data_IF_094895783588
#
_entry.id   IF_094895783588
#
_cell.length_a   1.000
_cell.length_b   1.000
_cell.length_c   1.000
_cell.angle_alpha   90.00
_cell.angle_beta   90.00
_cell.angle_gamma   90.00
#
_symmetry.space_group_name_H-M   'P 1'
#
loop_
_entity.id
_entity.type
_entity.pdbx_description
1 polymer ?
#
# COMPACT_ATOMS: atom_id res chain seq x y z
N UNK A 1 -1.11 16.90 0.19
CA UNK A 1 -0.20 17.68 -0.38
C UNK A 1 -0.50 17.80 -1.52
N UNK A 2 0.13 17.25 -2.44
CA UNK A 2 0.48 17.13 -3.82
C UNK A 2 -0.93 17.98 -4.89
N UNK A 3 -2.07 17.22 -4.29
CA UNK A 3 -3.69 17.09 -4.50
C UNK A 3 -3.64 18.55 -4.05
N UNK A 4 -3.83 19.36 -2.73
CA UNK A 4 -4.27 20.33 -2.53
C UNK A 4 -3.08 21.54 -3.73
N UNK A 5 -2.01 20.86 -3.43
CA UNK A 5 -1.08 22.07 -4.94
C UNK A 5 -1.52 22.22 -5.93
N UNK A 6 -2.06 20.86 -6.51
CA UNK A 6 -2.67 21.29 -8.22
C UNK A 6 -3.53 21.69 -7.97
N UNK A 7 -4.79 21.68 -7.16
CA UNK A 7 -5.50 22.56 -6.77
C UNK A 7 -5.72 24.18 -6.31
N UNK A 8 -4.63 24.32 -6.21
CA UNK A 8 -4.10 25.87 -5.68
C UNK A 8 -3.20 26.51 -7.15
N UNK A 9 -3.36 25.43 -8.43
CA UNK A 9 -2.59 25.92 -9.48
C UNK A 9 -1.08 25.83 -9.47
N UNK A 10 -0.29 25.06 -8.42
CA UNK A 10 0.94 25.13 -8.15
C UNK A 10 0.99 23.82 -8.65
N UNK A 11 2.09 23.89 -9.88
CA UNK A 11 1.97 22.85 -10.73
C UNK A 11 3.20 22.16 -10.41
N UNK A 12 4.30 23.36 -10.64
CA UNK A 12 5.79 22.94 -9.97
C UNK A 12 5.27 21.96 -8.69
N UNK A 13 5.19 22.42 -7.37
CA UNK A 13 4.76 21.95 -6.12
C UNK A 13 4.20 20.42 -6.31
N UNK A 14 3.47 20.49 -6.99
CA UNK A 14 2.60 19.47 -7.51
C UNK A 14 3.63 18.14 -8.00
N UNK A 15 4.07 18.32 -8.82
CA UNK A 15 5.03 17.37 -9.63
C UNK A 15 6.07 16.87 -8.59
N UNK A 16 6.66 17.80 -7.96
CA UNK A 16 8.16 18.02 -6.67
C UNK A 16 7.46 16.56 -5.78
N UNK A 17 6.44 17.09 -5.23
CA UNK A 17 5.81 15.85 -4.44
C UNK A 17 5.47 14.94 -4.88
N UNK A 18 5.16 14.80 -6.31
CA UNK A 18 4.49 13.30 -6.59
C UNK A 18 6.17 12.63 -6.60
N UNK A 19 7.40 13.27 -7.51
CA UNK A 19 8.46 12.32 -7.56
C UNK A 19 9.14 12.00 -6.13
N UNK A 20 9.00 13.05 -5.15
CA UNK A 20 9.34 12.33 -3.92
C UNK A 20 8.48 11.44 -3.07
N UNK A 21 6.91 11.18 -3.72
CA UNK A 21 5.77 10.27 -3.14
C UNK A 21 6.80 8.75 -4.17
N UNK A 22 6.95 8.90 -5.33
CA UNK A 22 7.30 7.86 -6.38
C UNK A 22 8.50 7.14 -5.51
N UNK A 23 9.79 8.11 -5.18
CA UNK A 23 10.97 7.54 -4.25
C UNK A 23 10.85 7.03 -3.43
N UNK A 24 10.02 7.59 -2.44
CA UNK A 24 10.12 6.54 -1.11
C UNK A 24 8.86 5.80 -1.08
N UNK A 25 8.22 5.28 -2.25
CA UNK A 25 7.76 4.40 -2.50
C UNK A 25 8.42 3.18 -3.02
N UNK A 26 9.34 3.79 -4.04
CA UNK A 26 10.44 2.77 -4.57
C UNK A 26 11.03 2.00 -3.54
N UNK A 27 11.52 3.02 -2.82
CA UNK A 27 12.72 2.49 -1.79
C UNK A 27 12.21 1.62 -0.67
N UNK A 28 10.77 2.15 -0.54
CA UNK A 28 9.82 1.21 0.77
C UNK A 28 9.44 -0.66 -0.12
N UNK A 29 9.57 -0.54 -1.25
CA UNK A 29 9.07 -1.45 -2.49
C UNK A 29 10.76 -2.71 -2.13
N UNK A 30 11.68 -1.68 -2.67
CA UNK A 30 13.05 -2.64 -2.18
C UNK A 30 13.15 -3.31 -1.16
N UNK A 31 12.70 -2.48 -0.06
CA UNK A 31 13.12 -2.85 1.28
C UNK A 31 11.99 -4.22 1.47
N UNK A 32 11.11 -3.78 1.18
CA UNK A 32 10.08 -4.97 1.49
C UNK A 32 9.96 -5.89 1.02
N UNK A 33 10.61 -6.22 -0.71
CA UNK A 33 10.78 -7.14 -1.02
C UNK A 33 11.92 -8.10 -0.91
N UNK A 34 13.43 -6.95 -0.10
CA UNK A 34 14.02 -7.84 0.40
C UNK A 34 14.14 -8.69 1.84
N UNK A 35 12.96 -7.68 2.77
CA UNK A 35 12.59 -8.14 4.16
C UNK A 35 12.12 -9.27 3.94
N UNK A 36 11.10 -9.49 2.35
CA UNK A 36 10.46 -11.02 2.66
C UNK A 36 11.31 -11.85 1.64
N UNK A 37 12.62 -11.79 1.21
CA UNK A 37 13.04 -12.80 0.88
C UNK A 37 14.17 -13.49 2.01
N UNK A 38 14.92 -12.45 2.86
CA UNK A 38 15.27 -12.44 3.76
C UNK A 38 14.77 -13.25 4.97
N UNK A 39 13.60 -13.15 5.33
CA UNK A 39 13.04 -13.17 6.88
C UNK A 39 11.62 -13.94 6.61
N UNK A 40 11.82 -15.08 7.51
CA UNK A 40 10.65 -16.01 7.41
C UNK A 40 9.21 -15.38 7.30
N UNK A 41 8.07 -15.80 7.08
CA UNK A 41 6.87 -15.15 7.01
C UNK A 41 6.19 -15.22 8.46
N UNK A 42 6.31 -13.98 8.95
CA UNK A 42 5.07 -14.05 10.54
C UNK A 42 3.78 -14.19 9.78
N UNK A 43 3.13 -15.14 10.91
CA UNK A 43 1.82 -15.47 10.93
C UNK A 43 1.16 -14.51 11.98
N UNK A 44 0.29 -14.08 11.66
CA UNK A 44 -1.29 -13.28 12.54
C UNK A 44 -1.47 -14.20 13.54
N UNK A 45 -1.01 -14.12 14.87
CA UNK A 45 -1.31 -15.11 16.24
C UNK A 45 -0.63 -16.07 16.58
N UNK A 46 0.55 -16.09 15.55
CA UNK A 46 1.50 -17.24 15.85
C UNK A 46 2.55 -16.86 17.32
N UNK A 47 1.77 -16.43 18.40
CA UNK A 47 2.19 -15.65 19.84
C UNK A 47 3.89 -16.08 19.94
N UNK A 48 4.22 -17.64 19.96
CA UNK A 48 5.62 -18.20 20.31
C UNK A 48 6.93 -18.30 19.63
N UNK A 49 6.17 -17.98 18.28
CA UNK A 49 7.21 -17.38 16.93
C UNK A 49 7.64 -18.86 16.37
N UNK A 50 7.14 -19.89 16.66
CA UNK A 50 7.58 -21.21 16.12
C UNK A 50 6.81 -21.17 14.36
N UNK A 51 6.53 -20.67 13.84
CA UNK A 51 6.01 -20.51 12.46
C UNK A 51 4.45 -20.92 12.01
N UNK A 52 4.16 -21.40 13.14
CA UNK A 52 3.09 -22.39 13.38
C UNK A 52 1.73 -21.82 13.64
N UNK A 53 0.35 -22.07 13.49
CA UNK A 53 -0.57 -21.62 14.04
C UNK A 53 -0.68 -22.76 14.99
N UNK A 54 -0.68 -23.44 15.94
CA UNK A 54 -1.17 -23.83 16.75
C UNK A 54 -3.11 -23.68 16.72
N UNK A 55 -4.09 -24.77 17.11
CA UNK A 55 -4.97 -24.60 17.98
C UNK A 55 -5.67 -23.79 18.82
N UNK A 56 -4.92 -23.67 19.51
CA UNK A 56 -5.08 -22.88 20.77
C UNK A 56 -4.74 -21.28 20.77
N UNK A 57 -3.72 -21.15 19.82
CA UNK A 57 -3.07 -19.82 19.32
C UNK A 57 -4.37 -19.16 18.15
N UNK A 58 -4.85 -19.96 17.15
CA UNK A 58 -6.14 -19.77 16.48
C UNK A 58 -7.25 -19.37 17.03
N UNK A 59 -7.62 -20.07 18.46
CA UNK A 59 -8.96 -19.67 19.23
C UNK A 59 -8.99 -18.50 19.69
N UNK A 60 -7.45 -18.09 20.18
CA UNK A 60 -7.13 -16.58 20.78
C UNK A 60 -7.47 -15.48 19.83
N UNK A 61 -6.91 -15.64 18.72
CA UNK A 61 -6.97 -14.96 17.46
C UNK A 61 -8.26 -14.78 16.54
N UNK A 62 -8.91 -15.85 17.18
CA UNK A 62 -10.90 -16.00 16.40
C UNK A 62 -11.33 -15.11 15.80
N UNK A 63 -11.42 -14.28 16.65
CA UNK A 63 -12.20 -12.97 16.44
C UNK A 63 -11.46 -11.28 15.77
N UNK A 64 -10.33 -11.55 15.65
CA UNK A 64 -9.59 -10.65 15.15
C UNK A 64 -9.24 -11.07 13.81
N UNK A 65 -9.22 -12.39 13.35
CA UNK A 65 -8.22 -12.72 12.64
C UNK A 65 -9.11 -12.44 10.92
N UNK A 66 -10.42 -12.51 11.13
CA UNK A 66 -11.30 -12.47 10.04
C UNK A 66 -11.09 -11.29 9.60
N UNK A 67 -10.90 -10.12 10.63
CA UNK A 67 -10.78 -8.77 10.16
C UNK A 67 -9.46 -8.64 9.51
N UNK A 68 -8.51 -8.55 10.15
CA UNK A 68 -6.88 -8.75 9.64
C UNK A 68 -6.59 -9.06 8.25
N UNK A 69 -7.16 -9.96 8.34
CA UNK A 69 -7.07 -11.01 6.77
C UNK A 69 -7.88 -10.17 5.56
N UNK A 70 -9.55 -9.25 6.14
CA UNK A 70 -10.02 -8.77 4.98
C UNK A 70 -8.87 -7.75 4.07
N UNK A 71 -7.97 -6.96 5.63
CA UNK A 71 -7.77 -5.92 5.13
C UNK A 71 -6.34 -6.01 4.40
N UNK A 72 -5.73 -7.29 4.75
CA UNK A 72 -4.65 -7.74 4.31
C UNK A 72 -4.92 -8.32 2.97
N UNK A 73 -5.78 -9.17 2.48
CA UNK A 73 -6.67 -9.91 0.75
C UNK A 73 -7.01 -8.51 0.45
N UNK A 74 -7.56 -7.42 0.80
CA UNK A 74 -8.16 -6.22 -0.03
C UNK A 74 -6.96 -5.07 -0.24
N UNK A 75 -5.99 -5.20 0.33
CA UNK A 75 -4.59 -4.07 0.52
C UNK A 75 -3.92 -4.55 -0.71
N UNK A 76 -3.72 -5.87 -0.58
CA UNK A 76 -2.63 -6.75 -1.34
C UNK A 76 -3.69 -6.80 -3.18
N UNK A 77 -4.75 -6.87 -3.04
CA UNK A 77 -5.62 -6.99 -4.70
C UNK A 77 -6.04 -5.93 -5.03
N UNK A 78 -6.24 -5.00 -4.02
CA UNK A 78 -6.32 -3.30 -4.84
C UNK A 78 -4.94 -3.07 -5.02
N UNK A 79 -3.76 -3.26 -4.36
CA UNK A 79 -2.30 -2.75 -4.75
C UNK A 79 -1.88 -3.08 -5.99
N UNK A 80 -2.05 -4.34 -6.23
CA UNK A 80 -1.58 -5.36 -7.58
C UNK A 80 -2.37 -4.40 -8.42
N UNK A 81 -4.12 -4.72 -8.64
CA UNK A 81 -4.71 -4.21 -9.59
C UNK A 81 -4.84 -2.37 -9.88
N UNK A 82 -4.18 -1.80 -8.63
CA UNK A 82 -4.00 -0.22 -8.86
C UNK A 82 -2.54 -0.19 -9.83
N UNK A 83 -2.27 -1.23 -9.65
CA UNK A 83 -0.46 -0.84 -10.12
C UNK A 83 -0.17 -0.28 -11.80
N UNK A 84 -1.38 -1.08 -12.39
CA UNK A 84 -0.82 -0.27 -14.11
C UNK A 84 -1.25 0.64 -14.24
N UNK A 85 -2.62 1.08 -13.41
CA UNK A 85 -3.37 2.18 -13.65
C UNK A 85 -2.57 3.76 -13.39
N UNK A 86 -1.47 3.38 -11.62
CA UNK A 86 -1.12 4.50 -11.29
C UNK A 86 0.36 4.60 -12.42
N UNK A 87 0.72 3.92 -12.81
CA UNK A 87 1.90 3.49 -13.82
C UNK A 87 1.42 4.27 -15.31
N UNK A 88 -0.11 4.31 -15.74
CA UNK A 88 -0.57 4.71 -16.86
C UNK A 88 -1.04 6.32 -16.55
N UNK A 89 -1.01 6.39 -15.30
CA UNK A 89 -1.26 8.02 -15.16
C UNK A 89 -0.17 9.00 -15.29
N UNK A 90 0.86 8.23 -15.03
CA UNK A 90 2.59 8.93 -15.10
C UNK A 90 2.62 9.15 -17.07
N UNK A 91 2.23 7.90 -17.20
CA UNK A 91 2.59 8.10 -18.89
C UNK A 91 1.71 8.92 -19.24
N UNK A 92 0.74 9.13 -18.86
CA UNK A 92 -0.15 10.41 -19.23
C UNK A 92 0.48 12.11 -18.91
N UNK A 93 1.24 11.59 -17.70
CA UNK A 93 1.60 13.17 -17.37
C UNK A 93 2.28 13.81 -18.09
N UNK A 94 4.01 12.40 -18.88
CA UNK A 94 4.99 12.80 -19.26
C UNK A 94 4.55 12.87 -20.89
N UNK A 95 3.59 12.70 -21.47
CA UNK A 95 3.05 12.48 -22.62
C UNK A 95 2.29 13.78 -22.86
N UNK A 96 2.51 14.76 -22.06
CA UNK A 96 1.25 15.64 -21.90
C UNK A 96 0.20 15.86 -21.92
N UNK A 97 -0.36 14.83 -21.77
CA UNK A 97 -2.41 14.01 -21.73
C UNK A 97 -2.66 14.19 -21.11
N UNK A 98 -2.69 15.93 -20.43
CA UNK A 98 -3.47 16.34 -19.15
C UNK A 98 -4.83 15.94 -18.56
N UNK A 99 -5.56 15.72 -19.66
CA UNK A 99 -7.37 15.49 -19.97
C UNK A 99 -7.00 14.20 -19.61
N UNK A 100 -6.50 13.45 -20.20
CA UNK A 100 -6.59 11.72 -19.62
C UNK A 100 -6.02 11.37 -18.15
N UNK A 101 -4.59 12.30 -17.87
CA UNK A 101 -4.18 12.11 -16.98
C UNK A 101 -5.27 12.29 -15.18
N UNK A 102 -5.72 13.50 -15.70
CA UNK A 102 -6.90 14.38 -14.79
C UNK A 102 -7.90 13.06 -14.67
N UNK A 103 -8.39 12.85 -15.54
CA UNK A 103 -9.60 11.59 -15.80
C UNK A 103 -9.08 10.38 -15.14
N UNK A 104 -7.94 9.97 -15.18
CA UNK A 104 -7.37 8.77 -14.36
C UNK A 104 -6.74 9.12 -13.38
N UNK A 105 -6.51 10.28 -12.59
CA UNK A 105 -6.24 10.04 -11.85
C UNK A 105 -7.23 10.12 -10.18
N UNK A 106 -8.07 10.89 -10.71
CA UNK A 106 -9.27 11.00 -9.73
C UNK A 106 -9.69 9.97 -9.39
N UNK A 107 -9.79 8.39 -10.42
CA UNK A 107 -10.15 7.35 -10.43
C UNK A 107 -9.06 6.23 -9.12
N UNK A 108 -8.19 6.45 -9.59
CA UNK A 108 -7.06 5.90 -8.47
C UNK A 108 -6.11 6.40 -7.59
N UNK A 109 -6.27 7.45 -7.05
CA UNK A 109 -6.40 7.82 -6.07
C UNK A 109 -7.32 7.25 -4.85
N UNK A 110 -8.32 7.67 -4.72
CA UNK A 110 -9.08 7.16 -3.74
C UNK A 110 -8.58 5.80 -3.89
N UNK A 111 -8.16 4.46 -4.33
CA UNK A 111 -8.14 3.51 -4.58
C UNK A 111 -6.40 3.14 -3.87
N UNK A 112 -5.52 3.96 -4.74
CA UNK A 112 -4.38 4.14 -4.35
C UNK A 112 -4.16 4.61 -2.22
N UNK A 113 -4.28 5.68 -1.72
CA UNK A 113 -4.60 6.34 -0.53
C UNK A 113 -5.66 5.11 0.51
N UNK A 114 -6.15 4.40 -0.24
CA UNK A 114 -6.88 3.08 0.08
C UNK A 114 -5.51 1.93 0.94
N UNK A 115 -4.93 2.34 -0.09
CA UNK A 115 -3.94 1.37 -0.11
C UNK A 115 -2.44 1.23 0.78
N UNK A 116 -2.22 3.51 0.84
CA UNK A 116 -1.25 3.26 1.94
C UNK A 116 -1.75 3.62 3.23
N UNK A 117 -2.95 3.80 3.09
CA UNK A 117 -3.77 3.84 4.97
C UNK A 117 -3.64 2.09 5.57
N UNK A 118 -4.11 1.10 4.46
CA UNK A 118 -4.29 -0.09 5.35
C UNK A 118 -3.14 -0.60 5.44
N UNK A 119 -1.53 -0.47 4.65
CA UNK A 119 -0.52 -0.78 4.39
C UNK A 119 -0.29 -0.60 5.95
N UNK A 120 0.26 0.88 6.43
CA UNK A 120 0.03 0.50 7.85
C UNK A 120 -0.35 -0.24 9.14
N UNK A 121 -1.81 -0.39 8.27
CA UNK A 121 -3.04 -1.02 9.48
C UNK A 121 -2.56 -2.46 9.51
N UNK A 122 -2.44 -3.27 8.28
CA UNK A 122 -1.59 -4.48 8.38
C UNK A 122 -0.84 -4.96 9.41
N UNK A 123 0.31 -3.81 8.81
CA UNK A 123 1.52 -3.51 9.66
C UNK A 123 1.43 -3.79 11.30
N UNK A 124 0.30 -2.90 11.70
CA UNK A 124 0.17 -2.60 13.44
C UNK A 124 -0.34 -3.72 13.69
N UNK A 125 -1.22 -4.45 13.07
CA UNK A 125 -1.69 -5.73 13.70
C UNK A 125 -0.75 -6.49 13.75
N UNK A 126 0.06 -6.98 13.07
CA UNK A 126 1.37 -8.01 12.56
C UNK A 126 2.22 -7.59 14.11
N UNK A 127 2.50 -6.69 14.36
CA UNK A 127 3.67 -5.86 15.02
C UNK A 127 3.83 -6.87 16.71
N UNK A 128 2.50 -7.55 16.79
CA UNK A 128 2.86 -8.02 18.25
C UNK A 128 3.90 -9.55 18.12
N UNK A 129 3.74 -10.30 17.05
CA UNK A 129 4.39 -11.27 16.28
C UNK A 129 5.31 -11.08 15.42
N UNK A 130 6.04 -10.02 15.21
CA UNK A 130 7.84 -9.77 14.72
C UNK A 130 8.19 -10.43 16.13
#
# INVERSE_FOLDING_TARGET
LAIWAIKKGKVLLHQKMIYAAFICSFVFLLSYVNYHITTPATLFGDANKDGLLSSAEREVVSGTRPYYLFILISHIGLAALSFPFILRTFVHAFTNQFVKHRKLSKKVFPVWLYVAVTGPVVYIFLQPYY
#
